data_IF_114467311059
#
_entry.id   IF_114467311059
#
_cell.length_a   1.000
_cell.length_b   1.000
_cell.length_c   1.000
_cell.angle_alpha   90.00
_cell.angle_beta   90.00
_cell.angle_gamma   90.00
#
_symmetry.space_group_name_H-M   'P 1'
#
loop_
_entity.id
_entity.type
_entity.pdbx_description
1 polymer ?
#
# COMPACT_ATOMS: atom_id res chain seq x y z
N UNK A 1 11.45 59.33 -40.56
CA UNK A 1 10.14 58.63 -40.37
C UNK A 1 10.88 57.40 -39.81
N UNK A 2 10.96 56.79 -38.86
CA UNK A 2 11.59 55.93 -37.72
C UNK A 2 10.83 54.76 -37.57
N UNK A 3 10.70 53.26 -38.46
CA UNK A 3 9.69 52.41 -38.10
C UNK A 3 9.96 51.85 -36.82
N UNK A 4 9.54 51.36 -35.29
CA UNK A 4 9.94 50.63 -34.48
C UNK A 4 9.52 48.76 -34.68
N UNK A 5 10.55 48.71 -34.48
CA UNK A 5 11.02 46.98 -34.46
C UNK A 5 9.96 46.48 -33.22
N UNK A 6 8.95 45.98 -33.50
CA UNK A 6 8.14 44.80 -32.59
C UNK A 6 8.93 43.51 -32.07
N UNK A 7 9.57 44.07 -31.12
CA UNK A 7 9.89 42.30 -30.83
C UNK A 7 8.94 41.59 -29.72
N UNK A 8 8.70 40.28 -30.67
CA UNK A 8 7.37 39.47 -30.23
C UNK A 8 8.02 38.61 -28.77
N UNK A 9 7.77 38.43 -28.22
CA UNK A 9 8.48 37.96 -26.58
C UNK A 9 7.10 36.99 -26.88
N UNK A 10 7.81 35.36 -27.63
CA UNK A 10 7.39 33.79 -27.19
C UNK A 10 7.18 33.47 -25.96
N UNK A 11 6.81 33.52 -24.90
CA UNK A 11 6.41 32.60 -23.62
C UNK A 11 6.69 31.80 -23.57
N UNK A 12 7.37 30.60 -24.17
CA UNK A 12 7.32 29.23 -24.40
C UNK A 12 7.45 28.91 -22.70
N UNK A 13 5.32 28.63 -22.67
CA UNK A 13 5.43 27.31 -21.43
C UNK A 13 5.55 25.75 -21.44
N UNK A 14 7.32 25.98 -20.53
CA UNK A 14 7.66 24.62 -20.32
C UNK A 14 6.63 23.97 -19.77
N UNK A 15 5.63 23.37 -20.14
CA UNK A 15 4.78 22.43 -19.54
C UNK A 15 5.97 21.11 -19.45
N UNK A 16 6.55 20.68 -18.02
CA UNK A 16 6.93 19.61 -17.39
C UNK A 16 6.03 18.59 -17.61
N UNK A 17 5.77 18.01 -18.85
CA UNK A 17 4.94 16.80 -18.77
C UNK A 17 6.25 16.04 -17.96
N UNK A 18 6.07 15.39 -16.34
CA UNK A 18 6.45 14.96 -15.27
C UNK A 18 6.61 13.58 -15.85
N UNK A 19 7.17 12.50 -16.76
CA UNK A 19 7.82 11.38 -17.10
C UNK A 19 7.80 10.98 -16.20
N UNK A 20 6.59 9.64 -15.56
CA UNK A 20 6.82 8.63 -14.99
C UNK A 20 7.70 7.94 -15.35
N UNK A 21 9.55 8.07 -13.86
CA UNK A 21 10.15 7.09 -14.07
C UNK A 21 10.25 5.94 -13.40
N UNK A 22 10.22 5.18 -14.13
CA UNK A 22 9.98 3.54 -13.73
C UNK A 22 11.09 3.35 -12.96
N UNK A 23 11.33 2.95 -11.92
CA UNK A 23 12.85 3.34 -10.78
C UNK A 23 12.83 1.34 -10.50
N UNK A 24 14.07 1.06 -10.49
CA UNK A 24 14.61 -0.11 -9.60
C UNK A 24 15.56 0.03 -8.30
N UNK A 25 15.51 -0.40 -7.48
CA UNK A 25 16.58 -0.36 -6.48
C UNK A 25 16.71 -1.78 -6.07
N UNK A 26 18.14 -1.97 -6.13
CA UNK A 26 18.82 -3.50 -5.39
C UNK A 26 18.93 -3.09 -3.40
N UNK A 27 17.76 -4.23 -3.26
CA UNK A 27 17.23 -3.83 -1.74
C UNK A 27 17.24 -5.20 -1.32
N UNK A 28 18.03 -5.74 -0.39
CA UNK A 28 18.03 -7.26 0.72
C UNK A 28 18.12 -8.41 -0.41
N UNK A 29 18.77 -8.02 -1.17
CA UNK A 29 19.40 -9.24 -2.81
C UNK A 29 18.11 -8.96 -3.42
N UNK A 30 17.42 -8.29 -3.40
CA UNK A 30 15.97 -8.27 -4.08
C UNK A 30 16.26 -7.44 -5.26
N UNK A 31 15.51 -7.07 -6.12
CA UNK A 31 15.13 -5.68 -7.05
C UNK A 31 13.69 -5.55 -7.05
N UNK A 32 13.50 -4.35 -6.30
CA UNK A 32 12.40 -3.55 -6.23
C UNK A 32 12.24 -2.76 -7.13
N UNK A 33 10.57 -2.67 -7.69
CA UNK A 33 10.11 -1.55 -8.87
C UNK A 33 9.83 -0.70 -7.96
N UNK A 34 9.39 0.58 -8.27
CA UNK A 34 9.09 1.73 -7.49
C UNK A 34 8.56 2.65 -8.65
N UNK A 35 7.85 3.62 -8.13
CA UNK A 35 7.08 4.54 -8.95
C UNK A 35 7.48 5.79 -8.16
N UNK A 36 7.99 7.11 -8.47
CA UNK A 36 8.07 8.36 -7.94
C UNK A 36 6.84 9.30 -8.56
N UNK A 37 5.66 10.33 -8.24
CA UNK A 37 5.00 10.64 -8.91
C UNK A 37 4.99 12.01 -7.22
N UNK A 38 4.86 13.36 -8.22
CA UNK A 38 4.52 14.76 -7.43
C UNK A 38 6.08 15.36 -6.53
N UNK A 39 5.31 15.84 -5.75
CA UNK A 39 6.66 16.74 -5.47
C UNK A 39 5.88 16.95 -3.46
N UNK A 40 6.94 16.99 -2.50
CA UNK A 40 6.50 17.49 -1.16
C UNK A 40 6.71 16.22 -0.17
N UNK A 41 6.13 16.19 1.17
CA UNK A 41 6.11 15.48 2.07
C UNK A 41 6.00 13.81 1.02
N UNK A 42 7.18 12.68 1.86
CA UNK A 42 6.98 11.58 1.34
C UNK A 42 5.35 10.42 1.39
N UNK A 43 4.84 10.51 0.54
CA UNK A 43 3.84 9.51 0.95
C UNK A 43 3.86 8.60 0.68
N UNK A 44 3.74 6.89 1.22
CA UNK A 44 4.08 5.45 0.89
C UNK A 44 2.97 4.78 0.35
N UNK A 45 2.80 4.24 -0.97
CA UNK A 45 1.50 3.78 -0.98
C UNK A 45 1.92 2.30 -1.72
N UNK A 46 1.32 1.00 -0.25
CA UNK A 46 1.50 -0.11 -0.56
C UNK A 46 0.41 -0.87 -0.69
N UNK A 47 0.47 -1.93 -1.83
CA UNK A 47 -0.79 -2.88 -2.31
C UNK A 47 -1.24 -3.89 -1.37
N UNK A 48 -2.19 -4.34 -1.82
CA UNK A 48 -2.65 -6.05 -1.41
C UNK A 48 -1.39 -6.87 -2.25
N UNK A 49 -1.87 -8.06 -1.61
CA UNK A 49 -1.37 -9.74 -1.93
C UNK A 49 -2.13 -9.52 -3.39
N UNK A 50 -1.29 -10.24 -3.96
CA UNK A 50 -1.76 -10.41 -5.88
C UNK A 50 -1.86 -9.15 -6.93
N UNK A 51 -1.70 -7.84 -5.88
CA UNK A 51 -1.38 -6.91 -6.85
C UNK A 51 -0.34 -6.11 -6.98
N UNK A 52 -0.07 -4.98 -7.81
CA UNK A 52 0.98 -4.03 -8.11
C UNK A 52 1.10 -2.82 -7.69
N UNK A 53 1.80 -1.67 -7.91
CA UNK A 53 1.60 -0.39 -7.92
C UNK A 53 0.58 0.11 -8.60
N UNK A 54 -0.13 -0.59 -9.62
CA UNK A 54 -1.49 -0.22 -10.66
C UNK A 54 -2.60 0.04 -9.93
N UNK A 55 -2.38 -0.88 -8.68
CA UNK A 55 -3.87 -0.59 -7.63
C UNK A 55 -3.62 0.76 -7.27
N UNK A 56 -3.02 2.03 -7.59
CA UNK A 56 -2.66 3.14 -6.49
C UNK A 56 -3.18 3.98 -8.03
N UNK A 57 -3.53 3.86 -9.18
CA UNK A 57 -3.36 4.48 -10.82
C UNK A 57 -4.10 5.62 -10.17
N UNK A 58 -5.19 4.64 -9.94
CA UNK A 58 -6.39 6.31 -9.84
C UNK A 58 -6.57 7.11 -8.92
N UNK A 59 -5.19 7.49 -7.77
CA UNK A 59 -5.29 7.63 -6.68
C UNK A 59 -4.06 8.82 -6.62
N UNK A 60 -3.03 8.74 -7.86
CA UNK A 60 -1.94 9.40 -8.33
C UNK A 60 -2.17 10.78 -8.46
N UNK A 61 -3.24 11.43 -9.50
CA UNK A 61 -3.29 12.56 -9.79
C UNK A 61 -3.58 13.26 -8.46
N UNK A 62 -4.23 12.84 -8.01
CA UNK A 62 -5.05 13.49 -6.01
C UNK A 62 -4.17 13.56 -5.29
N UNK A 63 -3.30 12.39 -5.28
CA UNK A 63 -2.36 12.66 -4.09
C UNK A 63 -1.03 13.71 -4.55
N UNK A 64 -0.50 13.18 -5.61
CA UNK A 64 0.65 13.88 -6.15
C UNK A 64 0.53 15.23 -6.31
N UNK A 65 -0.45 15.81 -6.07
CA UNK A 65 -0.99 17.49 -5.92
C UNK A 65 -0.35 17.92 -4.16
N UNK A 66 0.34 16.99 -3.02
CA UNK A 66 0.80 17.71 -1.73
C UNK A 66 1.66 16.44 -1.38
N UNK A 67 1.48 15.07 -2.30
CA UNK A 67 2.89 14.36 -1.64
C UNK A 67 3.63 13.99 -2.91
N UNK A 68 5.29 14.08 -2.50
CA UNK A 68 5.94 13.02 -3.25
C UNK A 68 5.81 11.28 -3.01
N UNK A 69 5.03 10.95 -3.50
CA UNK A 69 4.32 9.63 -3.66
C UNK A 69 5.87 8.61 -3.69
N UNK A 70 5.48 7.37 -3.15
CA UNK A 70 6.88 6.56 -3.59
C UNK A 70 5.60 5.00 -3.50
N UNK A 71 5.67 4.58 -4.60
CA UNK A 71 4.84 3.47 -5.17
C UNK A 71 5.00 1.85 -4.98
N UNK A 72 5.85 1.32 -4.28
CA UNK A 72 6.60 0.15 -4.55
C UNK A 72 5.46 -1.16 -5.19
N UNK A 73 6.06 -1.87 -5.65
CA UNK A 73 5.99 -3.54 -5.93
C UNK A 73 6.52 -4.22 -4.87
N UNK A 74 5.80 -4.77 -4.00
CA UNK A 74 6.29 -5.36 -2.64
C UNK A 74 6.83 -6.98 -3.88
N UNK A 75 7.88 -7.92 -2.28
CA UNK A 75 8.55 -8.85 -3.12
C UNK A 75 7.58 -9.94 -3.71
N UNK A 76 8.51 -10.05 -5.22
CA UNK A 76 7.39 -10.93 -6.05
C UNK A 76 6.38 -10.45 -7.05
N UNK A 77 5.59 -9.13 -6.30
CA UNK A 77 4.58 -8.52 -7.28
C UNK A 77 4.85 -7.90 -8.08
N UNK A 78 4.05 -7.78 -9.38
CA UNK A 78 4.43 -6.70 -9.70
C UNK A 78 5.81 -6.69 -11.02
N UNK A 79 6.81 -5.90 -11.11
CA UNK A 79 7.59 -6.03 -11.64
C UNK A 79 9.03 -6.32 -10.54
N UNK A 80 8.70 -6.22 -9.18
CA UNK A 80 9.25 -6.60 -8.71
C UNK A 80 10.27 -8.51 -8.05
N UNK A 81 11.33 -8.38 -8.03
CA UNK A 81 11.64 -9.72 -7.94
C UNK A 81 11.54 -10.19 -6.51
N UNK A 82 11.94 -11.63 -6.39
CA UNK A 82 12.17 -12.07 -4.58
C UNK A 82 12.64 -13.62 -5.43
N UNK A 83 14.00 -13.81 -4.84
CA UNK A 83 14.92 -14.82 -5.20
C UNK A 83 14.95 -16.30 -4.19
N UNK A 84 14.01 -15.49 -2.90
CA UNK A 84 14.06 -16.67 -1.98
C UNK A 84 13.03 -17.47 -1.80
N UNK A 85 11.77 -16.74 -3.54
CA UNK A 85 10.45 -17.37 -3.49
C UNK A 85 9.73 -17.57 -1.91
N UNK A 86 9.95 -16.73 -0.87
CA UNK A 86 9.56 -16.79 0.54
C UNK A 86 8.77 -15.63 0.36
N UNK A 87 7.60 -14.91 1.34
CA UNK A 87 6.90 -14.42 1.42
C UNK A 87 6.41 -14.17 2.98
N UNK A 88 6.77 -13.18 3.59
CA UNK A 88 6.45 -12.61 5.15
C UNK A 88 6.14 -11.15 4.88
N UNK A 89 4.80 -10.26 5.88
CA UNK A 89 5.30 -8.95 6.20
C UNK A 89 5.81 -8.32 6.37
N UNK A 90 7.00 -9.23 7.91
CA UNK A 90 8.15 -8.48 8.14
C UNK A 90 8.98 -8.30 7.19
N UNK A 91 9.69 -9.52 6.45
CA UNK A 91 10.58 -8.97 5.17
C UNK A 91 10.17 -7.99 4.35
N UNK A 92 9.01 -8.29 3.81
CA UNK A 92 8.31 -7.17 3.01
C UNK A 92 8.27 -5.94 3.38
N UNK A 93 8.83 -5.25 4.59
CA UNK A 93 9.00 -3.98 5.76
C UNK A 93 10.64 -3.78 5.67
N UNK A 94 11.51 -4.81 6.12
CA UNK A 94 12.45 -4.45 5.68
C UNK A 94 12.92 -4.23 4.34
N UNK A 95 12.23 -4.93 3.34
CA UNK A 95 12.57 -4.42 2.38
C UNK A 95 12.16 -2.82 1.60
N UNK A 96 10.98 -2.21 2.58
CA UNK A 96 10.51 -1.09 2.22
C UNK A 96 11.33 -0.26 2.89
N UNK A 97 11.73 -0.06 3.58
CA UNK A 97 12.86 0.72 4.78
C UNK A 97 13.88 0.19 4.10
N UNK A 98 15.02 -0.54 3.13
CA UNK A 98 16.06 -0.37 2.44
C UNK A 98 15.49 0.37 1.50
N UNK A 99 14.19 0.53 1.07
CA UNK A 99 14.24 0.95 -0.47
C UNK A 99 13.95 2.37 -0.05
N UNK A 100 13.64 2.95 1.32
CA UNK A 100 13.22 4.44 1.62
C UNK A 100 14.69 4.98 2.27
N UNK A 101 15.42 4.01 2.66
CA UNK A 101 17.42 4.42 3.23
C UNK A 101 17.67 4.99 1.58
N UNK A 102 17.60 4.27 0.51
CA UNK A 102 18.04 4.22 -0.47
C UNK A 102 17.65 5.81 -1.10
N UNK A 103 16.44 6.55 -0.98
CA UNK A 103 15.72 7.33 -1.41
C UNK A 103 16.42 8.46 -0.31
N UNK A 104 16.93 8.10 0.70
CA UNK A 104 16.93 8.97 1.63
C UNK A 104 15.95 9.82 2.29
N UNK A 105 15.00 8.91 2.89
CA UNK A 105 13.25 9.83 3.24
C UNK A 105 13.84 8.90 4.14
N UNK A 106 13.83 9.83 5.49
CA UNK A 106 13.94 9.08 7.06
C UNK A 106 12.63 9.48 7.51
N UNK A 107 11.47 10.24 6.87
CA UNK A 107 10.03 10.22 7.77
C UNK A 107 9.53 10.72 6.43
N UNK A 108 8.09 9.82 6.76
CA UNK A 108 7.04 9.38 5.87
C UNK A 108 5.60 9.15 6.33
N UNK A 109 4.69 9.84 5.44
CA UNK A 109 3.19 9.07 5.85
C UNK A 109 3.31 7.82 4.47
N UNK A 110 1.88 6.97 4.73
CA UNK A 110 2.05 5.78 4.40
C UNK A 110 0.54 5.44 4.49
N UNK A 111 -0.24 4.67 3.23
CA UNK A 111 -1.52 4.14 3.28
C UNK A 111 -0.86 2.55 2.47
N UNK A 112 -1.39 1.57 3.39
CA UNK A 112 -1.69 0.54 2.90
C UNK A 112 -2.86 -0.60 3.10
N UNK A 113 -3.16 -0.97 1.29
CA UNK A 113 -4.34 -2.11 1.62
C UNK A 113 -3.90 -3.68 1.89
N UNK A 114 -4.56 -4.24 2.69
CA UNK A 114 -4.40 -5.57 2.74
C UNK A 114 -3.06 -6.11 3.34
N UNK A 115 -2.04 -6.60 2.71
CA UNK A 115 -0.45 -6.90 3.16
C UNK A 115 -0.06 -5.59 3.10
N UNK A 116 -0.70 -5.02 2.12
CA UNK A 116 0.44 -3.12 2.41
C UNK A 116 -0.08 -3.18 3.85
N UNK A 117 -0.68 -2.84 4.09
CA UNK A 117 -1.43 -2.38 5.87
C UNK A 117 -0.77 -3.21 6.75
N UNK A 118 -0.33 -4.41 6.26
CA UNK A 118 0.35 -5.58 7.45
C UNK A 118 1.52 -5.58 7.53
N UNK A 119 1.99 -4.81 6.16
CA UNK A 119 3.73 -4.57 6.40
C UNK A 119 3.75 -3.52 6.99
N UNK A 120 2.77 -2.28 6.89
CA UNK A 120 3.07 -1.07 7.06
C UNK A 120 2.83 -1.39 9.17
N UNK A 121 2.13 -2.57 9.37
CA UNK A 121 2.52 -2.87 10.97
C UNK A 121 3.43 -3.29 11.30
N UNK A 122 3.96 -4.24 10.65
CA UNK A 122 5.61 -4.33 11.07
C UNK A 122 6.55 -3.20 10.94
N UNK A 123 6.25 -2.07 9.95
CA UNK A 123 7.12 -1.09 10.05
C UNK A 123 6.90 -0.52 11.27
N UNK A 124 5.74 0.25 11.75
CA UNK A 124 5.50 0.95 12.81
C UNK A 124 5.97 -0.06 14.17
N UNK A 125 6.06 -0.89 14.14
CA UNK A 125 6.24 -1.56 15.08
C UNK A 125 8.05 -2.05 15.32
N UNK A 126 8.97 -1.66 14.01
CA UNK A 126 10.11 -1.98 14.26
C UNK A 126 10.97 -0.63 14.36
N UNK A 127 10.47 0.79 14.13
CA UNK A 127 11.21 1.85 14.02
C UNK A 127 9.11 3.02 14.39
N UNK A 128 8.88 2.76 15.46
CA UNK A 128 8.43 4.06 15.49
C UNK A 128 8.09 5.25 15.88
N UNK A 129 9.68 5.56 15.13
CA UNK A 129 9.71 7.30 14.85
C UNK A 129 9.78 7.59 13.44
N UNK A 130 9.80 6.80 12.49
CA UNK A 130 10.00 6.86 10.95
C UNK A 130 8.43 7.08 10.42
N UNK A 131 7.74 6.42 10.82
CA UNK A 131 5.96 6.84 10.16
C UNK A 131 5.45 7.84 10.91
N UNK A 132 5.28 9.14 10.09
CA UNK A 132 4.68 10.52 10.92
C UNK A 132 2.84 10.28 10.94
N UNK A 133 2.40 9.65 9.98
CA UNK A 133 0.84 8.96 10.23
C UNK A 133 0.69 7.68 9.42
N UNK A 134 -0.26 6.18 9.45
CA UNK A 134 -0.71 5.51 8.35
C UNK A 134 -1.75 5.38 8.49
N UNK A 135 -2.52 5.22 7.45
CA UNK A 135 -4.09 4.19 6.92
C UNK A 135 -3.51 3.23 6.51
N UNK A 136 -4.65 2.30 7.80
CA UNK A 136 -4.53 1.01 7.45
C UNK A 136 -5.73 0.77 6.51
N UNK A 137 -6.06 0.23 5.48
CA UNK A 137 -7.18 -0.23 4.67
C UNK A 137 -7.51 -1.83 4.97
N UNK A 138 -8.53 -2.52 5.34
CA UNK A 138 -8.61 -3.82 5.41
C UNK A 138 -7.76 -4.73 5.56
N UNK A 139 -6.72 -4.12 7.07
CA UNK A 139 -5.96 -4.62 7.44
C UNK A 139 -6.33 -5.23 8.28
N UNK A 140 -4.87 -6.11 8.92
CA UNK A 140 -5.32 -7.51 10.33
C UNK A 140 -4.30 -7.33 11.26
N UNK A 141 -4.39 -7.36 12.60
CA UNK A 141 -3.02 -7.94 13.28
C UNK A 141 -3.01 -9.38 13.12
N UNK A 142 -3.67 -10.21 12.82
CA UNK A 142 -3.65 -11.64 12.78
C UNK A 142 -4.63 -12.36 12.05
N UNK A 143 -4.26 -13.86 11.65
CA UNK A 143 -4.70 -14.64 10.40
C UNK A 143 -5.95 -15.42 11.32
N UNK A 144 -7.57 -14.55 11.65
CA UNK A 144 -8.30 -16.16 12.01
C UNK A 144 -8.90 -17.23 11.35
N UNK A 145 -8.96 -18.06 11.82
CA UNK A 145 -9.31 -19.30 10.78
C UNK A 145 -10.11 -19.18 10.33
N UNK A 146 -11.38 -18.46 10.01
CA UNK A 146 -11.89 -18.18 8.48
C UNK A 146 -11.10 -17.77 7.63
N UNK A 147 -9.95 -17.06 7.59
CA UNK A 147 -8.99 -16.17 6.92
C UNK A 147 -7.76 -17.65 6.25
N UNK A 148 -7.92 -18.06 7.49
CA UNK A 148 -6.77 -19.19 7.20
C UNK A 148 -7.37 -20.52 6.45
N UNK A 149 -8.83 -20.37 6.17
CA UNK A 149 -9.73 -21.49 5.44
C UNK A 149 -9.43 -20.99 4.07
N UNK A 150 -10.08 -19.72 3.95
CA UNK A 150 -9.99 -19.03 2.40
C UNK A 150 -8.49 -19.29 1.51
N UNK A 151 -7.20 -18.91 2.53
CA UNK A 151 -5.99 -19.21 1.81
C UNK A 151 -5.89 -20.57 1.58
N UNK A 152 -5.95 -21.75 2.64
CA UNK A 152 -5.73 -23.18 1.99
C UNK A 152 -6.34 -23.38 0.91
N UNK A 153 -7.87 -22.55 0.26
CA UNK A 153 -8.77 -22.94 -0.45
C UNK A 153 -7.92 -22.63 -2.08
N UNK A 154 -7.46 -21.47 -1.66
CA UNK A 154 -6.49 -20.97 -3.11
C UNK A 154 -5.24 -21.36 -3.43
N UNK A 155 -5.13 -21.76 -4.67
CA UNK A 155 -4.54 -22.29 -5.93
C UNK A 155 -4.78 -21.65 -6.74
N UNK A 156 -3.67 -22.02 -7.98
CA UNK A 156 -3.66 -21.74 -9.24
C UNK A 156 -4.95 -22.11 -9.98
N UNK A 157 -5.30 -23.43 -9.97
CA UNK A 157 -6.67 -24.12 -10.57
C UNK A 157 -7.93 -23.46 -9.71
N UNK A 158 -8.02 -22.98 -8.51
CA UNK A 158 -9.51 -22.84 -7.70
C UNK A 158 -9.46 -21.08 -7.95
N UNK A 159 -8.64 -20.22 -8.48
CA UNK A 159 -9.06 -18.77 -8.81
C UNK A 159 -9.61 -18.31 -10.23
N UNK A 160 -10.84 -17.56 -9.68
CA UNK A 160 -11.89 -17.54 -10.44
C UNK A 160 -11.07 -16.66 -11.47
N UNK A 161 -12.12 -16.44 -12.91
CA UNK A 161 -11.30 -16.04 -14.47
C UNK A 161 -10.79 -14.64 -14.30
N UNK A 162 -11.56 -13.40 -13.43
CA UNK A 162 -11.73 -12.16 -13.30
C UNK A 162 -9.97 -12.07 -12.24
N UNK A 163 -10.32 -12.70 -11.34
CA UNK A 163 -9.13 -12.45 -10.70
C UNK A 163 -7.68 -12.61 -11.54
N UNK A 164 -7.64 -14.13 -11.87
CA UNK A 164 -6.30 -14.55 -12.82
C UNK A 164 -6.11 -13.56 -13.70
N UNK A 165 -7.15 -13.34 -14.31
CA UNK A 165 -7.28 -11.98 -15.77
C UNK A 165 -5.90 -10.55 -15.45
N UNK A 166 -6.70 -10.63 -13.99
CA UNK A 166 -6.12 -8.82 -13.06
C UNK A 166 -4.24 -9.15 -12.51
N UNK A 167 -4.36 -10.74 -12.36
CA UNK A 167 -3.19 -10.91 -11.97
C UNK A 167 -1.70 -11.19 -13.01
N UNK A 168 -2.64 -11.54 -14.39
CA UNK A 168 -1.82 -11.56 -15.86
C UNK A 168 -1.43 -10.02 -16.10
N UNK A 169 -2.32 -9.44 -15.92
CA UNK A 169 -1.95 -7.78 -16.35
C UNK A 169 -0.72 -7.48 -15.74
N UNK A 170 -1.03 -7.83 -14.22
CA UNK A 170 -0.19 -7.08 -13.15
C UNK A 170 1.27 -7.82 -12.95
N UNK A 171 1.46 -8.94 -13.24
CA UNK A 171 2.64 -9.53 -13.28
C UNK A 171 3.49 -10.28 -14.34
N UNK A 172 4.30 -9.27 -15.42
CA UNK A 172 5.01 -9.48 -16.34
C UNK A 172 5.43 -10.92 -16.19
N UNK A 173 6.21 -11.49 -14.91
CA UNK A 173 6.79 -12.75 -15.51
C UNK A 173 5.80 -14.32 -15.55
N UNK A 174 4.37 -13.49 -16.07
CA UNK A 174 3.46 -14.61 -16.20
C UNK A 174 2.95 -15.73 -15.25
N UNK A 175 3.11 -16.99 -16.25
CA UNK A 175 2.26 -18.15 -15.32
C UNK A 175 3.35 -18.39 -13.77
N UNK A 176 4.46 -18.60 -14.05
CA UNK A 176 5.41 -18.97 -13.12
C UNK A 176 5.27 -18.02 -12.02
N UNK A 177 5.54 -16.55 -12.17
CA UNK A 177 5.35 -15.69 -11.16
C UNK A 177 3.53 -15.61 -10.31
N UNK A 178 2.71 -15.71 -11.32
CA UNK A 178 1.62 -16.08 -10.27
C UNK A 178 1.25 -17.14 -9.67
N UNK A 179 1.83 -19.00 -10.33
CA UNK A 179 1.97 -19.99 -9.53
C UNK A 179 2.80 -19.60 -8.03
N UNK A 180 3.61 -18.87 -8.26
CA UNK A 180 4.46 -18.41 -7.11
C UNK A 180 4.00 -17.51 -6.10
N UNK A 181 3.49 -16.66 -6.62
CA UNK A 181 2.63 -15.87 -5.38
C UNK A 181 0.95 -16.52 -5.04
N UNK A 182 0.16 -17.50 -5.59
CA UNK A 182 -0.34 -18.03 -5.30
C UNK A 182 -0.49 -19.22 -3.98
N UNK A 183 1.09 -19.92 -4.58
CA UNK A 183 1.68 -20.38 -3.40
C UNK A 183 2.12 -20.13 -2.13
N UNK A 184 2.07 -18.81 -1.86
CA UNK A 184 3.01 -18.17 -1.17
C UNK A 184 1.61 -17.50 -0.78
N UNK A 185 0.51 -17.19 -1.40
CA UNK A 185 -1.06 -16.82 -0.58
C UNK A 185 -1.02 -17.94 0.38
N UNK A 186 -1.66 -19.08 -0.04
CA UNK A 186 -1.85 -20.14 0.01
C UNK A 186 -0.73 -20.94 1.79
N UNK A 187 0.70 -20.48 1.54
CA UNK A 187 1.34 -20.74 3.01
C UNK A 187 1.07 -19.64 3.82
N UNK A 188 0.56 -18.59 3.71
CA UNK A 188 0.35 -17.78 4.96
C UNK A 188 -0.82 -18.37 5.25
N UNK A 189 -1.47 -19.09 5.45
CA UNK A 189 -2.82 -19.70 6.03
C UNK A 189 -1.69 -20.69 7.28
N UNK A 190 -0.32 -21.52 6.97
CA UNK A 190 0.25 -21.82 8.14
C UNK A 190 1.50 -21.46 8.68
N UNK A 191 1.76 -19.88 8.09
CA UNK A 191 2.50 -19.26 9.50
C UNK A 191 1.40 -18.33 10.37
N UNK A 192 2.02 -18.54 11.64
CA UNK A 192 1.60 -18.38 12.63
C UNK A 192 2.30 -16.88 13.44
N UNK A 193 3.72 -16.83 13.07
CA UNK A 193 4.70 -15.98 13.44
C UNK A 193 4.68 -14.23 12.89
N UNK A 194 4.29 -14.45 11.46
CA UNK A 194 4.24 -13.30 10.67
C UNK A 194 3.22 -12.42 11.20
N UNK A 195 2.16 -12.37 11.20
CA UNK A 195 1.00 -11.67 11.49
C UNK A 195 0.55 -12.66 13.08
N UNK A 196 1.07 -11.86 13.62
CA UNK A 196 0.44 -11.78 15.50
C UNK A 196 0.97 -10.63 16.25
N UNK A 197 0.28 -9.97 16.37
CA UNK A 197 0.18 -8.77 16.92
C UNK A 197 -0.56 -8.84 18.02
N UNK A 198 -0.07 -9.22 19.50
CA UNK A 198 -1.03 -9.32 20.41
C UNK A 198 -1.60 -7.39 21.26
N UNK A 199 -2.57 -7.14 21.70
CA UNK A 199 -2.94 -5.67 21.65
C UNK A 199 -1.83 -5.00 22.43
N UNK A 200 -0.87 -5.61 23.72
CA UNK A 200 0.35 -4.99 24.16
C UNK A 200 1.49 -4.64 23.15
N UNK A 201 1.46 -5.45 21.61
CA UNK A 201 2.71 -5.21 21.03
C UNK A 201 1.89 -4.00 20.26
N UNK A 202 0.76 -4.10 19.53
CA UNK A 202 0.08 -2.96 19.01
C UNK A 202 0.18 -1.89 19.88
N UNK A 203 0.19 -1.77 20.97
CA UNK A 203 0.13 -0.55 22.16
C UNK A 203 1.30 0.24 21.81
N UNK A 204 1.98 -0.60 21.05
CA UNK A 204 3.77 0.34 20.93
C UNK A 204 3.61 1.21 19.97
N UNK A 205 2.87 1.02 18.92
CA UNK A 205 2.70 2.11 17.62
C UNK A 205 2.73 3.44 18.22
N UNK A 206 3.23 4.24 18.04
CA UNK A 206 3.55 5.89 18.13
C UNK A 206 2.99 6.45 17.38
N UNK A 207 2.61 5.87 16.02
CA UNK A 207 2.15 6.59 14.51
C UNK A 207 0.84 7.10 14.75
N UNK A 208 0.09 7.77 14.54
CA UNK A 208 -0.93 8.39 14.32
C UNK A 208 -1.59 7.63 13.28
N UNK A 209 -3.06 6.50 13.55
CA UNK A 209 -3.32 5.51 12.37
C UNK A 209 -4.85 5.39 11.91
N UNK A 210 -5.32 5.75 11.00
CA UNK A 210 -6.29 5.74 10.59
C UNK A 210 -6.63 4.47 10.04
N UNK A 211 -7.61 3.42 10.41
CA UNK A 211 -8.33 1.93 10.31
C UNK A 211 -9.16 2.06 9.27
N UNK A 212 -9.66 1.98 8.53
CA UNK A 212 -10.58 1.89 7.22
C UNK A 212 -10.88 0.54 6.89
N UNK A 213 -12.26 0.00 7.34
CA UNK A 213 -12.33 -1.82 6.82
C UNK A 213 -13.86 -1.68 6.41
N UNK A 214 -14.09 -2.46 6.02
CA UNK A 214 -15.72 -3.03 5.18
C UNK A 214 -16.05 -3.71 6.30
N UNK A 215 -17.40 -3.85 6.56
CA UNK A 215 -18.50 -4.40 7.77
C UNK A 215 -18.66 -5.81 7.10
N UNK A 216 -18.39 -6.17 5.50
CA UNK A 216 -18.61 -7.35 5.10
C UNK A 216 -17.18 -7.87 4.40
N UNK A 217 -16.16 -7.28 5.00
CA UNK A 217 -14.78 -8.25 5.28
C UNK A 217 -14.87 -9.46 4.95
N UNK A 218 -14.69 -10.63 3.90
CA UNK A 218 -14.92 -12.27 4.48
C UNK A 218 -13.31 -12.57 4.68
N UNK A 219 -12.06 -12.02 5.29
CA UNK A 219 -11.01 -12.40 5.63
C UNK A 219 -10.70 -11.93 7.17
N UNK A 220 -11.67 -10.57 6.78
CA UNK A 220 -10.57 -10.10 8.40
C UNK A 220 -12.37 -9.60 9.11
N UNK A 221 -12.92 -10.07 10.37
CA UNK A 221 -14.02 -9.70 10.28
C UNK A 221 -14.20 -8.45 11.30
N UNK A 222 -14.87 -7.48 11.29
CA UNK A 222 -15.11 -6.30 11.89
C UNK A 222 -14.29 -6.45 13.20
N UNK A 223 -14.64 -7.51 14.38
CA UNK A 223 -14.03 -7.30 15.74
C UNK A 223 -12.77 -7.10 15.44
N UNK A 224 -11.82 -7.69 15.08
CA UNK A 224 -10.32 -7.28 14.86
C UNK A 224 -9.75 -5.84 14.20
N UNK A 225 -10.12 -5.08 13.45
CA UNK A 225 -9.99 -3.81 13.54
C UNK A 225 -10.29 -2.92 14.55
N UNK A 226 -11.38 -3.40 14.97
CA UNK A 226 -12.27 -2.83 16.27
C UNK A 226 -11.40 -3.03 17.79
N UNK A 227 -10.48 -4.50 17.34
CA UNK A 227 -9.87 -4.80 18.57
C UNK A 227 -8.14 -3.57 17.74
N UNK A 228 -8.08 -3.63 17.21
CA UNK A 228 -7.11 -2.97 16.82
C UNK A 228 -6.88 -1.68 16.85
N UNK A 229 -7.93 -0.75 16.70
CA UNK A 229 -8.70 0.43 17.16
C UNK A 229 -8.33 0.97 18.68
N UNK A 230 -8.93 -0.29 19.53
CA UNK A 230 -9.03 -0.24 20.73
C UNK A 230 -6.96 -0.45 21.58
N UNK A 231 -6.43 -0.74 20.49
CA UNK A 231 -5.22 -1.33 20.99
C UNK A 231 -3.56 -0.09 21.11
N UNK A 232 -3.86 0.40 19.24
CA UNK A 232 -3.48 1.41 19.20
C UNK A 232 -3.57 2.83 19.56
N UNK A 233 -2.78 3.49 20.88
CA UNK A 233 -3.08 4.72 21.26
C UNK A 233 -3.39 6.07 20.56
N UNK A 234 -2.89 5.88 19.30
CA UNK A 234 -3.59 7.37 18.56
C UNK A 234 -4.16 6.62 17.12
N UNK A 235 -5.41 5.58 17.07
CA UNK A 235 -5.69 5.21 16.35
C UNK A 235 -7.41 5.87 16.28
N UNK A 236 -8.01 6.04 14.76
CA UNK A 236 -9.26 6.26 14.32
C UNK A 236 -9.69 4.96 13.67
N UNK A 237 -11.22 4.67 13.48
CA UNK A 237 -11.82 3.76 12.75
C UNK A 237 -12.97 4.45 12.29
N UNK A 238 -12.96 3.71 10.86
CA UNK A 238 -14.25 4.30 9.89
C UNK A 238 -14.58 2.73 9.41
N UNK A 239 -15.00 1.93 9.61
CA UNK A 239 -16.15 1.08 9.38
C UNK A 239 -16.54 1.57 7.97
N UNK A 240 -16.53 0.84 6.69
CA UNK A 240 -17.70 1.28 5.91
C UNK A 240 -18.42 0.65 5.55
N UNK A 241 -20.02 1.37 5.29
CA UNK A 241 -21.38 0.08 5.36
C UNK A 241 -21.03 -0.43 3.86
N UNK A 242 -21.68 -1.90 4.07
CA UNK A 242 -21.56 -2.99 2.24
C UNK A 242 -20.61 -2.94 2.19
N UNK A 243 -19.33 -2.67 2.56
CA UNK A 243 -17.79 -3.30 1.57
C UNK A 243 -17.08 -4.16 2.44
N UNK A 244 -17.06 -5.00 1.39
CA UNK A 244 -16.16 -6.46 1.70
C UNK A 244 -14.37 -6.08 1.54
N UNK A 245 -14.14 -7.12 1.29
CA UNK A 245 -12.49 -7.38 0.90
C UNK A 245 -11.99 -6.22 0.26
N UNK A 246 -11.70 -5.54 0.28
CA UNK A 246 -11.48 -4.26 -0.87
C UNK A 246 -10.96 -2.27 -0.59
N UNK A 247 -10.01 -2.38 -1.38
CA UNK A 247 -9.61 -0.80 -1.13
C UNK A 247 -10.38 -0.02 -1.86
N UNK A 248 -10.48 1.18 -1.23
CA UNK A 248 -11.70 1.99 -2.16
C UNK A 248 -10.96 2.51 -3.41
N UNK A 249 -11.90 1.96 -4.80
CA UNK A 249 -11.66 2.35 -5.71
C UNK A 249 -12.27 3.85 -6.17
N UNK A 250 -11.51 4.56 -7.25
CA UNK A 250 -11.80 5.86 -7.60
C UNK A 250 -13.46 6.26 -7.92
N UNK A 251 -13.99 5.23 -8.32
CA UNK A 251 -15.41 5.18 -8.86
C UNK A 251 -16.21 4.81 -7.90
N UNK A 252 -15.98 4.35 -6.51
CA UNK A 252 -16.82 4.13 -5.93
C UNK A 252 -17.53 5.28 -5.27
N UNK A 253 -18.65 4.88 -4.48
CA UNK A 253 -19.52 6.18 -4.13
C UNK A 253 -18.62 6.65 -2.78
N UNK A 254 -17.64 5.50 -2.17
CA UNK A 254 -16.89 6.38 -1.17
C UNK A 254 -15.72 7.44 -1.44
N UNK A 255 -15.25 6.94 -2.73
CA UNK A 255 -14.41 7.77 -3.06
C UNK A 255 -14.03 9.74 -2.32
N UNK A 256 -15.31 10.04 -3.02
CA UNK A 256 -14.73 11.36 -2.20
C UNK A 256 -14.42 11.93 -0.66
N UNK A 257 -15.40 10.54 -0.24
CA UNK A 257 -15.19 10.59 1.53
C UNK A 257 -14.04 10.13 2.14
N UNK A 258 -13.29 9.21 1.11
CA UNK A 258 -12.08 8.62 1.41
C UNK A 258 -10.83 10.05 1.29
N UNK A 259 -10.90 10.36 0.10
CA UNK A 259 -9.90 11.50 -0.16
C UNK A 259 -10.32 12.37 0.45
N UNK A 260 -11.34 12.97 1.19
CA UNK A 260 -11.62 14.42 2.16
C UNK A 260 -11.16 13.51 3.53
N UNK A 261 -11.48 12.46 3.80
CA UNK A 261 -10.93 11.40 5.14
C UNK A 261 -9.77 11.69 5.27
N UNK A 262 -8.80 10.88 4.47
CA UNK A 262 -7.38 10.93 4.49
C UNK A 262 -6.86 12.18 4.54
N UNK A 263 -6.82 13.11 3.73
CA UNK A 263 -6.48 14.57 3.42
C UNK A 263 -6.85 14.97 4.65
N UNK A 264 -7.62 15.21 5.63
CA UNK A 264 -8.26 15.51 6.95
C UNK A 264 -7.29 15.33 8.11
N UNK A 265 -6.99 13.75 8.07
CA UNK A 265 -5.91 12.84 9.02
C UNK A 265 -4.57 13.13 8.97
N UNK A 266 -3.80 13.32 7.55
CA UNK A 266 -2.87 13.42 7.40
C UNK A 266 -2.32 14.80 7.63
N UNK A 267 -2.84 15.85 7.50
CA UNK A 267 -2.88 17.35 7.62
C UNK A 267 -2.84 17.87 8.77
N UNK A 268 -3.34 16.53 9.99
CA UNK A 268 -3.28 17.05 11.36
C UNK A 268 -4.49 17.75 11.53
N UNK A 269 -5.72 18.31 10.48
CA UNK A 269 -7.04 18.81 11.07
C UNK A 269 -8.22 18.05 11.36
N UNK A 270 -7.38 17.46 12.03
CA UNK A 270 -8.93 16.05 12.25
C UNK A 270 -9.68 16.05 13.27
N UNK A 271 -9.33 17.63 13.87
CA UNK A 271 -10.37 17.77 15.59
C UNK A 271 -11.18 18.84 15.28
#
# INVERSE_FOLDING_TARGET
MKNPILTLFVLLLYTQINAQEAKYADVNGMKIYYEIHGEGEPLVLLHGFTMSHTMWEGWIEDFSKSYKLIIPDLREHGNSTNPSNEFTHEESAKDIYGLLDLLKIDKFKAIGFSSGGMTLTHMATMDTSRIQAMVLISSTSFFPESCREILRSVNYESVDENWMNNMKKQHPGGEKQIRSLLTQFNNMAYSYDDMNFTNPYLSTIKSPTLIIHGDRDVFFPVDIPVNSYKSIPTSYLWIVPNFGHSSIDKNSIWADAFLIVVNKFFSGEWQ
#
